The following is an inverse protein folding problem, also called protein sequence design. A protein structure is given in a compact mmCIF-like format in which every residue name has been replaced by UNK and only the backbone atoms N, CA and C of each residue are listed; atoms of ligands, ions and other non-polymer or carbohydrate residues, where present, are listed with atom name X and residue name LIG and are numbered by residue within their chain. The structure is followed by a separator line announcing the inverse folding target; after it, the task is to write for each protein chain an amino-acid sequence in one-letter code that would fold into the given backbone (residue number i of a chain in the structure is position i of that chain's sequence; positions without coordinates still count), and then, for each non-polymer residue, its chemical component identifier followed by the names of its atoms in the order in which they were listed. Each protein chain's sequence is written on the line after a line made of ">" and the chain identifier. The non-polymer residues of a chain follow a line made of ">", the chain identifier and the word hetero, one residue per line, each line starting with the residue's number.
data_IF_700084411114
#
_entry.id   IF_700084411114
#
_cell.length_a   1.000
_cell.length_b   1.000
_cell.length_c   1.000
_cell.angle_alpha   90.00
_cell.angle_beta   90.00
_cell.angle_gamma   90.00
#
_symmetry.space_group_name_H-M   'P 1'
#
loop_
_entity.id
_entity.type
_entity.pdbx_description
1 polymer ?
#
# COMPACT_ATOMS: atom_id res chain seq x y z
N UNK A 1 -7.57 6.26 -5.71
CA UNK A 1 -6.75 6.46 -6.70
C UNK A 1 -7.24 7.88 -7.17
N UNK A 2 -6.23 9.21 -6.99
CA UNK A 2 -5.96 10.08 -7.49
C UNK A 2 -5.48 10.68 -9.09
N UNK A 3 -6.58 11.28 -9.85
CA UNK A 3 -5.68 11.40 -11.52
C UNK A 3 -4.76 12.15 -11.68
N UNK A 4 -5.33 13.32 -10.43
CA UNK A 4 -3.90 14.38 -10.12
C UNK A 4 -2.43 13.88 -9.80
N UNK A 5 -2.56 13.61 -8.95
CA UNK A 5 -1.58 12.72 -8.08
C UNK A 5 -1.15 11.71 -8.91
N UNK A 6 -1.54 10.83 -9.98
CA UNK A 6 -1.23 9.97 -10.91
C UNK A 6 -0.29 10.77 -12.50
N UNK A 7 -1.12 11.97 -12.58
CA UNK A 7 -0.43 12.94 -14.04
C UNK A 7 0.82 13.38 -13.17
N UNK A 8 1.12 13.90 -11.75
CA UNK A 8 2.37 14.44 -11.08
C UNK A 8 3.30 13.49 -11.34
N UNK A 9 2.81 11.90 -10.67
CA UNK A 9 4.17 10.95 -10.49
C UNK A 9 5.07 10.57 -11.73
N UNK A 10 4.05 10.74 -12.84
CA UNK A 10 4.21 10.80 -14.51
C UNK A 10 5.19 11.35 -14.92
N UNK A 11 5.37 13.36 -14.26
CA UNK A 11 5.75 14.19 -15.19
C UNK A 11 7.22 13.70 -13.90
N UNK A 12 7.17 13.47 -12.80
CA UNK A 12 8.35 13.08 -12.09
C UNK A 12 9.77 12.01 -12.34
N UNK A 13 8.87 11.13 -13.40
CA UNK A 13 9.27 9.77 -13.68
C UNK A 13 9.64 10.18 -14.93
N UNK A 14 9.11 10.88 -16.16
CA UNK A 14 9.70 11.99 -17.31
C UNK A 14 10.61 12.62 -16.81
N UNK A 15 10.96 13.23 -15.83
CA UNK A 15 12.19 13.64 -15.67
C UNK A 15 13.39 13.01 -14.65
N UNK A 16 13.17 11.80 -14.50
CA UNK A 16 13.79 10.52 -14.20
C UNK A 16 14.03 11.14 -12.36
N UNK A 17 13.19 11.64 -11.95
CA UNK A 17 13.13 11.43 -10.32
C UNK A 17 12.89 10.80 -9.54
N UNK A 18 11.79 9.87 -10.06
CA UNK A 18 11.57 8.52 -10.00
C UNK A 18 11.54 7.23 -10.69
N UNK A 19 11.72 5.82 -10.26
CA UNK A 19 11.62 5.46 -11.67
C UNK A 19 10.88 3.81 -11.13
N UNK A 20 10.16 2.75 -11.83
CA UNK A 20 9.35 1.79 -11.46
C UNK A 20 8.01 2.50 -11.25
N UNK A 21 7.58 3.66 -11.20
CA UNK A 21 5.92 3.70 -11.24
C UNK A 21 4.79 2.60 -11.42
N UNK A 22 4.03 2.48 -10.57
CA UNK A 22 2.72 1.56 -10.63
C UNK A 22 1.73 1.97 -10.00
N UNK A 23 0.48 1.75 -9.99
CA UNK A 23 -0.64 1.81 -9.76
C UNK A 23 -1.27 0.32 -9.12
N UNK A 24 -2.10 0.64 -7.81
CA UNK A 24 -2.85 -0.94 -7.64
C UNK A 24 -2.02 -2.11 -7.05
N UNK A 25 -1.16 -1.46 -6.37
CA UNK A 25 -0.25 -2.91 -5.52
C UNK A 25 -1.32 -3.35 -4.53
N UNK A 26 -1.22 -4.65 -4.76
CA UNK A 26 -1.91 -5.27 -3.45
C UNK A 26 -0.56 -6.37 -2.43
N UNK A 27 -0.64 -5.95 -1.33
CA UNK A 27 0.75 -7.14 -0.75
C UNK A 27 -0.06 -7.64 0.62
N UNK A 28 -0.24 -9.25 0.31
CA UNK A 28 -0.84 -10.21 1.51
C UNK A 28 -0.05 -9.95 2.59
N UNK A 29 -0.89 -8.98 3.47
CA UNK A 29 -0.38 -9.34 5.48
C UNK A 29 -0.54 -10.50 5.88
N UNK A 30 -1.77 -11.29 5.75
CA UNK A 30 -1.89 -12.63 6.36
C UNK A 30 -2.48 -13.33 5.67
N UNK A 31 -1.98 -14.77 5.90
CA UNK A 31 -2.58 -15.70 5.14
C UNK A 31 -3.79 -16.27 5.62
N UNK A 32 -4.87 -16.34 5.00
CA UNK A 32 -6.03 -17.45 5.10
C UNK A 32 -6.32 -18.02 6.81
N UNK A 33 -7.08 -17.96 7.49
CA UNK A 33 -7.17 -18.62 8.55
C UNK A 33 -8.23 -19.53 9.38
N UNK A 34 -8.11 -20.47 10.00
CA UNK A 34 -9.13 -21.04 10.25
C UNK A 34 -9.18 -21.08 11.90
N UNK A 35 -10.37 -20.11 12.03
CA UNK A 35 -10.48 -20.59 13.99
C UNK A 35 -11.17 -21.73 14.31
N UNK A 36 -10.70 -21.96 15.40
CA UNK A 36 -11.41 -23.28 16.32
C UNK A 36 -12.84 -23.13 16.21
N UNK A 37 -13.48 -23.45 16.16
CA UNK A 37 -15.35 -23.80 15.78
C UNK A 37 -16.33 -22.63 14.87
N UNK A 38 -14.66 -22.60 14.21
CA UNK A 38 -15.34 -21.78 12.70
C UNK A 38 -15.69 -22.74 11.89
N UNK A 39 -16.89 -22.65 10.79
CA UNK A 39 -17.36 -23.44 9.73
C UNK A 39 -16.59 -22.80 8.52
N UNK A 40 -16.28 -21.91 8.01
CA UNK A 40 -15.35 -21.36 7.40
C UNK A 40 -14.15 -20.92 7.38
N UNK A 41 -12.82 -20.87 6.59
CA UNK A 41 -11.46 -20.21 6.47
C UNK A 41 -11.80 -18.82 6.35
N UNK A 42 -11.32 -17.74 7.45
CA UNK A 42 -11.29 -16.50 7.11
C UNK A 42 -10.36 -15.93 6.11
N UNK A 43 -10.51 -15.33 5.09
CA UNK A 43 -9.83 -15.06 3.90
C UNK A 43 -8.57 -14.20 3.77
N UNK A 44 -7.34 -14.16 3.10
CA UNK A 44 -6.55 -13.37 2.83
C UNK A 44 -6.75 -12.02 3.52
N UNK A 45 -5.64 -11.32 4.32
CA UNK A 45 -5.92 -9.86 4.85
C UNK A 45 -4.67 -9.24 3.59
N UNK A 46 -5.69 -8.21 2.94
CA UNK A 46 -4.39 -7.36 2.04
C UNK A 46 -4.16 -6.41 2.39
N UNK A 47 -3.10 -5.17 2.07
CA UNK A 47 -3.02 -4.03 2.08
C UNK A 47 -3.17 -3.93 0.67
N UNK A 48 -3.75 -3.14 0.11
CA UNK A 48 -4.31 -2.14 -1.35
C UNK A 48 -3.62 -0.90 -1.20
N UNK A 49 -2.53 -0.34 -1.80
CA UNK A 49 -2.10 1.16 -2.12
C UNK A 49 -2.71 1.64 -3.05
N UNK A 50 -2.23 2.82 -3.16
CA UNK A 50 -2.92 3.34 -4.63
C UNK A 50 -2.02 3.94 -5.41
N UNK A 51 -0.36 4.17 -5.09
CA UNK A 51 0.77 4.06 -5.81
C UNK A 51 1.89 3.43 -5.57
N UNK A 52 3.41 2.64 -6.22
CA UNK A 52 4.13 2.50 -5.77
C UNK A 52 5.57 2.71 -6.78
N UNK A 53 6.18 3.48 -5.99
CA UNK A 53 7.63 3.62 -6.76
C UNK A 53 9.01 3.65 -6.13
N UNK A 54 9.98 3.99 -7.15
CA UNK A 54 11.43 3.93 -6.36
C UNK A 54 11.93 5.50 -6.81
N UNK A 55 12.07 6.30 -5.26
CA UNK A 55 12.42 7.56 -5.43
C UNK A 55 13.76 7.24 -4.58
N UNK A 56 15.21 7.70 -4.81
CA UNK A 56 16.10 7.79 -4.87
C UNK A 56 17.08 6.50 -4.36
N UNK A 57 16.70 5.25 -5.01
CA UNK A 57 17.18 4.15 -4.55
C UNK A 57 16.30 3.73 -3.41
N UNK A 58 14.99 3.97 -3.07
CA UNK A 58 13.95 3.12 -1.73
C UNK A 58 12.65 3.31 -2.58
N UNK A 59 12.09 2.19 -2.44
CA UNK A 59 10.90 1.81 -2.80
C UNK A 59 9.97 2.40 -2.04
N UNK A 60 9.03 3.52 -2.54
CA UNK A 60 8.29 3.95 -1.99
C UNK A 60 6.76 3.83 -1.86
N UNK A 61 5.86 3.40 -1.29
CA UNK A 61 4.24 3.19 -1.37
C UNK A 61 3.65 4.61 -0.74
N UNK A 62 2.54 4.85 -1.86
CA UNK A 62 2.24 6.16 -1.34
C UNK A 62 0.64 5.27 -1.57
N UNK A 63 -0.35 5.92 -0.33
CA UNK A 63 -1.17 5.88 0.08
C UNK A 63 -2.39 6.94 0.43
N UNK A 64 -3.52 7.45 -0.75
CA UNK A 64 -4.02 8.55 -0.35
C UNK A 64 -5.18 8.54 0.49
N UNK A 65 -5.46 8.94 1.81
CA UNK A 65 -6.11 8.87 2.58
C UNK A 65 -6.83 10.39 3.07
N UNK A 66 -8.05 10.32 2.81
CA UNK A 66 -8.87 11.88 3.28
C UNK A 66 -9.22 11.55 4.97
N UNK A 67 -9.64 10.32 5.57
CA UNK A 67 -9.41 9.79 6.81
C UNK A 67 -9.03 8.66 7.14
N UNK A 68 -8.47 8.45 8.66
CA UNK A 68 -7.32 7.25 9.00
C UNK A 68 -8.36 6.36 9.60
N UNK A 69 -8.91 5.58 9.03
CA UNK A 69 -9.39 4.56 9.63
C UNK A 69 -8.90 3.96 10.87
N UNK A 70 -9.27 3.36 11.70
CA UNK A 70 -8.55 1.88 12.71
C UNK A 70 -8.04 0.72 12.09
N UNK A 71 -9.03 0.44 10.94
CA UNK A 71 -8.40 -0.81 9.94
C UNK A 71 -7.08 -0.35 9.42
N UNK A 72 -7.36 0.67 8.52
CA UNK A 72 -5.93 1.65 7.84
C UNK A 72 -5.31 1.12 8.75
N UNK A 73 -4.87 1.76 9.87
CA UNK A 73 -3.93 2.39 10.95
C UNK A 73 -3.26 0.69 11.50
N UNK A 74 -4.41 -0.41 11.58
CA UNK A 74 -3.71 -1.46 12.01
C UNK A 74 -3.18 -1.97 10.98
N UNK A 75 -3.78 -2.20 9.50
CA UNK A 75 -3.17 -2.54 8.20
C UNK A 75 -1.45 -1.85 7.98
N UNK A 76 -1.78 -0.50 8.43
CA UNK A 76 -0.20 -0.32 8.11
C UNK A 76 0.87 -0.88 9.34
N UNK A 77 0.41 -1.03 10.48
CA UNK A 77 1.36 -1.46 11.32
C UNK A 77 1.46 -2.87 11.52
N UNK A 78 0.81 -3.61 10.87
CA UNK A 78 1.08 -5.14 10.12
C UNK A 78 2.26 -5.10 8.68
N UNK A 79 1.59 -4.03 8.09
CA UNK A 79 2.66 -4.15 7.11
C UNK A 79 4.07 -3.63 7.25
N UNK A 80 4.52 -2.84 8.26
CA UNK A 80 5.67 -2.69 8.50
C UNK A 80 6.43 -3.63 9.42
N UNK A 81 5.32 -4.37 10.43
CA UNK A 81 5.90 -5.15 11.17
C UNK A 81 6.33 -7.20 10.22
N UNK A 82 5.25 -6.80 9.55
CA UNK A 82 5.47 -8.27 8.97
C UNK A 82 6.17 -8.18 7.43
N UNK A 83 6.42 -6.79 6.91
CA UNK A 83 7.14 -6.97 5.63
C UNK A 83 8.18 -5.98 5.80
N UNK A 84 8.64 -4.95 6.92
CA UNK A 84 9.30 -4.09 7.03
C UNK A 84 9.39 -2.94 6.23
N UNK A 85 7.92 -2.83 5.47
CA UNK A 85 7.32 -1.71 4.43
C UNK A 85 6.93 -0.47 4.93
N UNK A 86 7.17 0.48 4.66
CA UNK A 86 6.62 2.19 4.96
C UNK A 86 5.75 2.61 4.01
N UNK A 87 4.59 2.86 4.68
CA UNK A 87 3.57 3.55 3.31
C UNK A 87 3.51 5.17 4.07
N UNK A 88 3.86 5.79 3.07
CA UNK A 88 3.77 7.60 2.84
C UNK A 88 2.09 7.86 2.56
N UNK A 89 1.88 8.29 3.94
CA UNK A 89 0.05 8.89 3.46
C UNK A 89 0.25 9.95 3.34
N UNK A 90 -0.97 10.16 2.27
CA UNK A 90 -1.06 11.55 1.34
C UNK A 90 -2.68 12.02 1.25
N UNK A 91 -2.77 13.19 1.47
CA UNK A 91 -4.05 14.13 1.82
C UNK A 91 -4.76 14.46 0.50
#
# INVERSE_FOLDING_TARGET
>A
MSLRRWVQLCQLKALGLIADLHCQGAYVLVKSVKFQGFNCTKPVIRYDEDFFYVEKDVEVIEDMKGVLTTEFTLKRHLMKALLGLEVRVVK
#
